data_IF_451915067971
#
_entry.id   IF_451915067971
#
_cell.length_a   1.000
_cell.length_b   1.000
_cell.length_c   1.000
_cell.angle_alpha   90.00
_cell.angle_beta   90.00
_cell.angle_gamma   90.00
#
_symmetry.space_group_name_H-M   'P 1'
#
loop_
_entity.id
_entity.type
_entity.pdbx_description
1 polymer ?
#
# COMPACT_ATOMS: atom_id res chain seq x y z
N UNK A 1 -10.87 2.53 13.25
CA UNK A 1 -10.68 2.13 11.81
C UNK A 1 -9.96 3.32 11.03
N UNK A 2 -9.15 2.69 9.90
CA UNK A 2 -8.32 3.67 9.15
C UNK A 2 -8.17 3.25 7.85
N UNK A 3 -8.49 4.49 6.98
CA UNK A 3 -8.56 4.46 5.61
C UNK A 3 -7.12 4.34 4.80
N UNK A 4 -6.71 3.15 4.23
CA UNK A 4 -5.47 3.45 3.33
C UNK A 4 -6.05 3.12 2.12
N UNK A 5 -4.74 4.31 1.35
CA UNK A 5 -4.70 4.24 -0.29
C UNK A 5 -3.90 3.19 -0.52
N UNK A 6 -4.19 2.10 -2.04
CA UNK A 6 -3.32 0.89 -2.20
C UNK A 6 -3.52 1.32 -3.64
N UNK A 7 -2.06 0.91 -4.42
CA UNK A 7 -2.01 0.99 -5.73
C UNK A 7 -1.13 -0.05 -6.22
N UNK A 8 -1.51 -0.58 -7.61
CA UNK A 8 -1.02 -1.63 -7.59
C UNK A 8 0.30 -1.57 -8.71
N UNK A 9 1.37 -1.83 -8.20
CA UNK A 9 2.26 -2.11 -9.27
C UNK A 9 2.38 -2.55 -10.75
N UNK A 10 3.03 -1.87 -11.58
CA UNK A 10 3.24 -2.50 -12.76
C UNK A 10 1.32 -2.29 -13.54
N UNK A 11 0.68 -1.81 -12.40
CA UNK A 11 -1.00 -1.62 -13.32
C UNK A 11 -0.86 -0.21 -13.02
N UNK A 12 -1.65 0.08 -14.78
CA UNK A 12 -2.01 1.68 -14.76
C UNK A 12 -3.15 2.01 -14.27
N UNK A 13 -3.25 2.92 -13.48
CA UNK A 13 -4.92 3.13 -13.01
C UNK A 13 -4.53 4.50 -11.54
N UNK A 14 -6.13 4.17 -11.10
CA UNK A 14 -6.10 4.96 -9.96
C UNK A 14 -5.59 3.91 -8.68
N UNK A 15 -5.20 4.24 -7.26
CA UNK A 15 -5.52 3.99 -6.25
C UNK A 15 -7.06 4.13 -5.88
N UNK A 16 -6.85 2.73 -4.70
CA UNK A 16 -8.15 2.20 -4.24
C UNK A 16 -8.09 1.96 -2.73
N UNK A 17 -8.97 2.50 -2.23
CA UNK A 17 -9.35 2.62 -0.76
C UNK A 17 -9.68 0.80 -0.10
N UNK A 18 -9.02 0.95 0.69
CA UNK A 18 -9.66 -0.68 2.29
C UNK A 18 -9.25 0.14 3.38
N UNK A 19 -10.23 -0.27 3.66
CA UNK A 19 -10.77 -0.10 5.87
C UNK A 19 -10.28 -0.96 6.39
N UNK A 20 -9.64 -0.63 7.39
CA UNK A 20 -9.18 -1.99 8.41
C UNK A 20 -9.14 -1.17 10.03
N UNK A 21 -8.66 -1.96 11.02
CA UNK A 21 -8.77 -1.57 12.11
C UNK A 21 -7.13 -1.17 12.05
N UNK A 22 -6.65 -0.62 13.37
CA UNK A 22 -5.60 -0.09 13.45
C UNK A 22 -4.64 -1.24 14.35
N UNK A 23 -5.62 -1.77 15.17
CA UNK A 23 -4.57 -3.06 15.62
C UNK A 23 -4.11 -4.47 14.44
N UNK A 24 -5.04 -4.40 13.30
CA UNK A 24 -4.59 -5.37 12.46
C UNK A 24 -3.15 -5.45 12.19
N UNK A 25 -2.34 -6.91 11.60
CA UNK A 25 -1.31 -7.11 10.74
C UNK A 25 -1.19 -6.89 9.76
N UNK A 26 -0.02 -6.87 9.22
CA UNK A 26 0.32 -6.80 7.71
C UNK A 26 -0.40 -7.79 6.60
N UNK A 27 -0.22 -8.97 7.62
CA UNK A 27 -0.59 -10.89 7.42
C UNK A 27 -2.50 -9.87 6.57
N UNK A 28 -2.93 -9.62 7.77
CA UNK A 28 -4.13 -9.68 7.95
C UNK A 28 -5.00 -8.59 6.61
N UNK A 29 -4.30 -7.81 6.64
CA UNK A 29 -3.90 -6.09 5.62
C UNK A 29 -4.08 -6.84 3.93
N UNK A 30 -3.12 -7.98 3.89
CA UNK A 30 -2.99 -8.76 2.39
C UNK A 30 -4.14 -9.50 2.37
N UNK A 31 -4.72 -10.16 2.79
CA UNK A 31 -6.03 -10.60 2.98
C UNK A 31 -7.45 -9.38 2.53
N UNK A 32 -7.42 -8.19 3.29
CA UNK A 32 -8.12 -7.48 3.06
C UNK A 32 -8.09 -6.62 1.28
N UNK A 33 -6.87 -6.25 0.98
CA UNK A 33 -6.42 -5.95 -0.46
C UNK A 33 -7.07 -7.26 -1.15
N UNK A 34 -6.66 -8.37 -1.10
CA UNK A 34 -7.00 -9.23 -1.95
C UNK A 34 -8.43 -9.33 -2.53
N UNK A 35 -9.54 -9.32 -1.47
CA UNK A 35 -11.10 -9.32 -1.57
C UNK A 35 -11.42 -7.82 -2.28
N UNK A 36 -10.61 -7.12 -2.19
CA UNK A 36 -10.90 -6.05 -2.16
C UNK A 36 -10.69 -6.01 -3.83
N UNK A 37 -9.80 -6.44 -5.04
CA UNK A 37 -9.58 -6.60 -5.91
C UNK A 37 -9.00 -7.62 -6.53
N UNK A 38 -10.18 -8.91 -6.07
CA UNK A 38 -10.27 -10.27 -6.79
C UNK A 38 -9.80 -10.84 -8.47
N UNK A 39 -10.00 -9.88 -8.69
CA UNK A 39 -10.27 -9.89 -10.61
C UNK A 39 -8.60 -9.43 -10.90
N UNK A 40 -7.76 -8.51 -10.07
CA UNK A 40 -6.96 -7.89 -10.65
C UNK A 40 -5.48 -8.46 -9.60
N UNK A 41 -6.26 -9.04 -8.42
CA UNK A 41 -4.93 -10.05 -7.65
C UNK A 41 -5.06 -11.51 -7.14
N UNK A 42 -4.99 -12.07 -8.44
CA UNK A 42 -5.21 -13.65 -8.41
C UNK A 42 -4.11 -14.64 -7.60
N UNK A 43 -3.06 -14.06 -7.22
CA UNK A 43 -2.07 -15.12 -6.52
C UNK A 43 -2.55 -15.11 -4.80
N UNK A 44 -2.52 -16.06 -4.10
CA UNK A 44 -2.52 -15.88 -2.76
C UNK A 44 -2.07 -15.07 -1.88
N UNK A 45 -2.62 -14.54 -0.84
CA UNK A 45 -3.03 -13.07 -0.28
C UNK A 45 -1.07 -13.38 0.24
N UNK A 46 -1.00 -14.33 0.67
CA UNK A 46 1.01 -14.40 1.45
C UNK A 46 1.70 -13.71 0.31
N UNK A 47 1.49 -14.38 -0.80
CA UNK A 47 2.20 -14.10 -1.82
C UNK A 47 2.41 -12.64 -2.30
N UNK A 48 1.39 -11.58 -1.58
CA UNK A 48 1.56 -10.08 -2.00
C UNK A 48 2.88 -9.46 -0.81
N UNK A 49 3.23 -8.48 -2.06
CA UNK A 49 4.63 -7.93 -1.14
C UNK A 49 3.49 -6.33 -0.98
N UNK A 50 3.67 -5.78 -0.06
CA UNK A 50 3.18 -4.57 0.84
C UNK A 50 4.35 -3.80 0.94
N UNK A 51 4.83 -2.49 0.33
CA UNK A 51 5.84 -1.23 0.07
C UNK A 51 4.92 -0.07 0.74
N UNK A 52 5.60 0.89 1.61
CA UNK A 52 4.82 2.30 1.91
C UNK A 52 5.70 2.95 0.94
N UNK A 53 4.57 3.14 0.40
CA UNK A 53 4.49 4.52 -0.87
C UNK A 53 5.36 5.80 -0.19
N UNK A 54 6.05 5.89 0.41
CA UNK A 54 6.76 6.89 0.85
C UNK A 54 8.46 6.54 0.05
N UNK A 55 9.01 7.38 -0.04
CA UNK A 55 9.71 7.61 -1.13
C UNK A 55 11.23 7.37 0.03
N UNK A 56 12.49 6.90 -0.21
CA UNK A 56 13.52 6.42 0.31
C UNK A 56 13.81 6.19 1.87
N UNK A 57 12.93 5.00 1.37
CA UNK A 57 12.93 3.65 2.08
C UNK A 57 12.22 4.40 3.46
N UNK A 58 10.73 5.07 3.30
CA UNK A 58 10.30 5.51 4.33
C UNK A 58 10.23 6.49 5.15
N UNK A 59 11.65 7.68 4.71
CA UNK A 59 12.18 8.94 5.01
C UNK A 59 11.95 9.90 4.16
N UNK A 60 11.64 10.20 2.60
CA UNK A 60 11.22 11.07 1.96
C UNK A 60 9.59 11.13 2.13
N UNK A 61 9.26 11.73 0.84
CA UNK A 61 8.22 12.17 0.73
C UNK A 61 6.94 10.97 0.32
N UNK A 62 5.52 10.86 0.62
CA UNK A 62 4.77 10.14 -0.23
C UNK A 62 4.68 10.14 -1.44
N UNK A 63 4.49 9.23 -2.28
CA UNK A 63 3.94 9.50 -3.50
C UNK A 63 2.51 10.22 -4.04
N UNK A 64 2.73 10.40 -4.71
CA UNK A 64 1.25 11.40 -5.41
C UNK A 64 0.34 10.77 -6.13
N UNK A 65 -1.37 11.06 -6.40
CA UNK A 65 -1.85 10.59 -7.01
C UNK A 65 -1.48 10.43 -8.59
N UNK A 66 -0.60 11.30 -9.32
CA UNK A 66 -0.10 11.68 -10.34
C UNK A 66 1.25 10.46 -10.59
N UNK A 67 1.77 10.21 -9.38
CA UNK A 67 2.92 9.25 -9.31
C UNK A 67 1.99 7.80 -9.88
N UNK A 68 1.10 7.72 -8.97
CA UNK A 68 0.18 6.17 -8.67
C UNK A 68 0.00 6.38 -10.36
N UNK A 69 -0.64 7.33 -10.63
CA UNK A 69 -1.48 7.15 -12.22
C UNK A 69 -0.40 6.50 -13.46
N UNK A 70 0.99 7.61 -13.35
CA UNK A 70 1.51 7.05 -14.29
C UNK A 70 2.31 5.52 -14.41
N UNK A 71 1.98 5.32 -13.21
CA UNK A 71 2.21 3.79 -12.92
C UNK A 71 3.63 3.49 -11.78
N UNK A 72 3.83 3.15 -11.00
CA UNK A 72 5.13 2.71 -9.98
C UNK A 72 5.64 1.44 -10.99
N UNK A 73 7.02 1.54 -11.18
CA UNK A 73 7.58 -0.18 -11.75
C UNK A 73 8.48 -1.06 -11.00
N UNK A 74 8.64 0.29 -10.16
CA UNK A 74 10.45 -0.17 -9.13
C UNK A 74 9.79 0.09 -7.53
N UNK A 75 9.82 -0.97 -7.03
CA UNK A 75 9.59 -1.13 -5.56
C UNK A 75 11.10 -1.07 -4.21
N UNK A 76 12.39 -0.63 -5.14
CA UNK A 76 13.37 -1.09 -4.05
C UNK A 76 13.72 0.66 -2.90
N UNK A 77 13.62 1.50 -3.81
CA UNK A 77 13.42 2.65 -3.12
C UNK A 77 12.77 2.95 -1.29
N UNK A 78 11.12 1.55 -1.11
CA UNK A 78 10.50 1.52 -0.53
C UNK A 78 10.69 1.11 0.25
N UNK A 79 10.10 1.43 1.66
CA UNK A 79 9.93 0.68 2.94
C UNK A 79 9.57 -0.80 2.49
N UNK A 80 9.88 -2.40 2.73
CA UNK A 80 8.78 -3.44 2.97
C UNK A 80 8.46 -3.90 4.35
N UNK A 81 7.34 -3.55 4.74
CA UNK A 81 6.77 -4.26 5.77
C UNK A 81 7.23 -5.67 5.73
N UNK A 82 7.40 -6.46 7.15
CA UNK A 82 7.56 -7.53 7.18
C UNK A 82 5.56 -8.20 7.60
N UNK A 83 5.40 -9.31 7.15
CA UNK A 83 4.13 -9.69 7.61
C UNK A 83 3.60 -9.67 8.76
N UNK A 84 4.11 -10.18 10.09
CA UNK A 84 4.37 -9.91 11.25
C UNK A 84 3.83 -8.49 12.09
N UNK A 85 4.02 -7.05 11.15
CA UNK A 85 4.43 -6.19 11.60
C UNK A 85 3.12 -5.62 11.95
N UNK A 86 2.12 -4.79 13.15
CA UNK A 86 1.58 -3.97 13.16
C UNK A 86 1.57 -3.00 12.49
N UNK A 87 0.08 -2.20 11.93
CA UNK A 87 0.45 -1.08 11.11
C UNK A 87 1.17 0.24 12.01
N UNK A 88 1.26 0.47 13.27
CA UNK A 88 1.57 1.58 13.80
C UNK A 88 2.98 1.24 13.91
N UNK A 89 3.78 -0.40 13.82
CA UNK A 89 5.31 -0.32 13.63
C UNK A 89 5.66 0.16 12.69
N UNK A 90 4.97 0.17 11.81
CA UNK A 90 5.13 1.03 10.40
C UNK A 90 4.97 2.53 10.08
N UNK A 91 4.62 3.23 11.03
CA UNK A 91 3.80 4.42 10.89
C UNK A 91 2.92 4.98 10.27
N UNK A 92 1.93 3.95 9.97
CA UNK A 92 0.62 4.01 9.55
C UNK A 92 -0.50 4.40 10.68
N UNK A 93 -0.31 5.37 11.35
CA UNK A 93 -1.13 5.63 12.59
C UNK A 93 -2.32 6.73 12.66
N UNK A 94 -3.31 6.87 12.97
CA UNK A 94 -4.42 8.26 12.98
C UNK A 94 -3.71 9.60 13.22
N UNK A 95 -2.79 9.54 14.26
CA UNK A 95 -2.27 10.88 14.35
C UNK A 95 -1.12 10.76 13.35
N UNK A 96 -0.85 10.18 12.47
CA UNK A 96 0.43 10.64 11.46
C UNK A 96 -0.56 10.73 9.97
N UNK A 97 -1.70 11.11 10.17
CA UNK A 97 -2.48 11.06 9.21
C UNK A 97 -2.55 12.71 8.66
N UNK A 98 -1.47 12.78 7.76
CA UNK A 98 -1.17 14.77 7.70
C UNK A 98 -2.54 15.05 6.79
N UNK A 99 -3.23 16.24 6.83
CA UNK A 99 -4.26 16.46 6.08
C UNK A 99 -4.18 15.95 5.12
N UNK A 100 -5.03 15.16 4.45
CA UNK A 100 -5.03 14.87 2.88
C UNK A 100 -5.78 16.23 2.17
N UNK A 101 -4.80 17.25 1.65
CA UNK A 101 -5.35 18.26 0.95
C UNK A 101 -5.32 17.41 -0.16
N UNK A 102 -6.46 17.82 -1.06
CA UNK A 102 -7.18 17.06 -2.07
C UNK A 102 -6.17 17.09 -3.58
N UNK A 103 -4.82 17.86 -3.70
CA UNK A 103 -4.67 18.23 -4.70
C UNK A 103 -3.30 17.03 -4.87
N UNK A 104 -2.43 17.06 -3.69
CA UNK A 104 -1.20 16.37 -4.04
C UNK A 104 -0.67 15.36 -2.45
N UNK A 105 -1.26 15.10 -1.39
CA UNK A 105 -0.75 14.27 -0.75
C UNK A 105 -2.23 13.23 -0.62
N UNK A 106 -1.57 11.76 -0.95
CA UNK A 106 -2.77 10.33 -1.19
C UNK A 106 -2.68 10.09 0.28
N UNK A 107 -3.27 10.18 1.22
CA UNK A 107 -3.44 9.81 2.54
C UNK A 107 -2.98 8.23 2.38
N UNK A 108 -1.89 8.36 3.18
CA UNK A 108 -1.00 7.08 3.86
C UNK A 108 -0.81 5.62 2.55
N UNK A 109 -0.24 5.97 1.23
CA UNK A 109 -0.37 4.99 0.06
C UNK A 109 0.86 3.89 0.76
N UNK A 110 -0.03 2.59 0.26
CA UNK A 110 0.72 1.35 0.16
C UNK A 110 0.79 1.11 -1.77
N UNK A 111 1.83 0.10 -1.53
CA UNK A 111 2.28 -0.11 -2.94
C UNK A 111 1.69 -1.78 -2.27
N UNK A 112 1.16 -2.44 -3.86
CA UNK A 112 0.86 -3.80 -3.55
C UNK A 112 1.56 -4.69 -5.11
N UNK A 113 2.59 -4.89 -4.55
CA UNK A 113 3.11 -5.79 -5.70
C UNK A 113 2.80 -7.42 -5.25
N UNK A 114 2.23 -8.20 -6.91
CA UNK A 114 1.68 -9.59 -6.51
C UNK A 114 3.18 -9.81 -7.28
N UNK A 115 3.67 -10.87 -6.27
CA UNK A 115 4.76 -12.25 -7.27
C UNK A 115 3.97 -12.62 -7.66
N UNK A 116 4.50 -12.85 -9.06
CA UNK A 116 4.05 -14.03 -10.37
C UNK A 116 5.14 -15.33 -9.85
N UNK A 117 3.98 -16.34 -9.42
CA UNK A 117 5.44 -17.36 -9.63
C UNK A 117 5.24 -18.08 -10.91
N UNK A 118 6.46 -18.21 -11.13
CA UNK A 118 7.21 -18.83 -12.73
C UNK A 118 6.13 -19.97 -12.52
N UNK A 119 5.43 -19.85 -13.96
CA UNK A 119 4.15 -21.39 -14.62
C UNK A 119 5.14 -22.38 -14.36
#
# INVERSE_FOLDING_TARGET
MLTLMCAIVGVKGDAFSVEVDLTVKIYELKHVIKERKPDIITCDADLLKLFLAKKDKGRGSWLTKADVRKGVRRTGDYQRPFSGQSLQAIGLTSDQLGEVNDENAVGEQLLVYQLQLPL
#
